data_IF_584426499340
#
_entry.id   IF_584426499340
#
_cell.length_a   1.000
_cell.length_b   1.000
_cell.length_c   1.000
_cell.angle_alpha   90.00
_cell.angle_beta   90.00
_cell.angle_gamma   90.00
#
_symmetry.space_group_name_H-M   'P 1'
#
loop_
_entity.id
_entity.type
_entity.pdbx_description
1 polymer ?
#
# COMPACT_ATOMS: atom_id res chain seq x y z
N UNK A 1 -10.27 -17.13 3.72
CA UNK A 1 -8.34 -17.26 3.92
C UNK A 1 -8.23 -15.95 4.29
N UNK A 2 -7.46 -15.84 5.52
CA UNK A 2 -6.91 -14.64 6.33
C UNK A 2 -7.48 -13.21 5.80
N UNK A 3 -7.02 -13.15 4.53
CA UNK A 3 -6.64 -11.57 3.88
C UNK A 3 -7.87 -11.28 3.40
N UNK A 4 -8.74 -12.28 3.13
CA UNK A 4 -10.19 -12.22 2.63
C UNK A 4 -11.42 -11.94 3.45
N UNK A 5 -11.21 -13.00 4.89
CA UNK A 5 -11.79 -12.48 5.83
C UNK A 5 -11.59 -10.99 6.47
N UNK A 6 -10.61 -10.50 6.19
CA UNK A 6 -10.39 -8.92 6.48
C UNK A 6 -10.79 -7.87 6.02
N UNK A 7 -11.21 -8.62 4.58
CA UNK A 7 -11.66 -7.07 3.82
C UNK A 7 -10.68 -6.67 2.53
N UNK A 8 -9.64 -7.56 2.75
CA UNK A 8 -8.22 -7.72 1.48
C UNK A 8 -9.09 -8.12 0.61
N UNK A 9 -8.82 -7.43 -0.80
CA UNK A 9 -9.42 -7.64 -2.01
C UNK A 9 -7.24 -8.43 -2.77
N UNK A 10 -7.64 -9.98 -2.80
CA UNK A 10 -6.87 -11.00 -3.07
C UNK A 10 -6.96 -10.74 -4.91
N UNK A 11 -5.77 -10.68 -5.56
CA UNK A 11 -5.43 -10.55 -6.99
C UNK A 11 -4.90 -11.26 -7.08
N UNK A 12 -4.66 -12.08 -9.20
CA UNK A 12 -3.49 -12.78 -9.35
C UNK A 12 -2.38 -12.07 -9.30
N UNK A 13 -0.86 -13.18 -8.97
CA UNK A 13 0.12 -12.52 -8.90
C UNK A 13 0.77 -11.54 -10.36
N UNK A 14 0.89 -10.49 -9.77
CA UNK A 14 1.86 -9.12 -10.49
C UNK A 14 2.37 -8.08 -9.61
N UNK A 15 2.49 -6.74 -11.11
CA UNK A 15 3.06 -6.04 -10.01
C UNK A 15 1.93 -4.56 -9.85
N UNK A 16 1.44 -4.94 -10.26
CA UNK A 16 0.19 -3.67 -9.84
C UNK A 16 0.51 -2.51 -9.80
N UNK A 17 0.27 -1.45 -8.92
CA UNK A 17 0.78 -0.13 -9.05
C UNK A 17 2.74 -0.22 -9.10
N UNK A 18 2.89 -0.92 -8.95
CA UNK A 18 4.36 -0.90 -9.03
C UNK A 18 5.00 -0.25 -9.89
N UNK A 19 3.90 -0.55 -10.99
CA UNK A 19 4.48 -0.30 -12.66
C UNK A 19 3.71 1.02 -13.11
N UNK A 20 2.29 1.32 -12.35
CA UNK A 20 1.61 2.14 -12.64
C UNK A 20 1.16 2.48 -14.04
N UNK A 21 1.48 1.38 -14.78
CA UNK A 21 1.07 1.20 -16.01
C UNK A 21 -1.09 0.42 -16.19
N UNK A 22 -1.52 -0.59 -15.21
CA UNK A 22 -2.59 -0.61 -14.75
C UNK A 22 -3.26 0.36 -14.12
N UNK A 23 -4.68 0.31 -13.73
CA UNK A 23 -5.84 1.21 -13.39
C UNK A 23 -5.47 1.34 -11.76
N UNK A 24 -4.47 0.85 -11.35
CA UNK A 24 -3.86 0.75 -9.79
C UNK A 24 -3.52 2.06 -10.03
N UNK A 25 -4.07 3.39 -9.33
CA UNK A 25 -3.10 4.27 -9.23
C UNK A 25 -3.64 5.25 -8.30
N UNK A 26 -2.92 5.73 -7.55
CA UNK A 26 -3.22 6.67 -5.85
C UNK A 26 -3.47 8.17 -6.58
N UNK A 27 -4.75 8.75 -6.37
CA UNK A 27 -5.29 10.18 -6.70
C UNK A 27 -4.30 10.65 -6.10
N UNK A 28 -4.69 12.85 -6.26
CA UNK A 28 -3.76 13.27 -6.06
C UNK A 28 -4.13 13.97 -4.42
N UNK A 29 -2.98 13.79 -4.20
CA UNK A 29 -3.37 13.70 -2.24
C UNK A 29 -2.95 12.31 -0.91
N UNK A 30 -3.87 11.49 -2.28
CA UNK A 30 -3.35 10.39 -1.69
C UNK A 30 -2.36 9.67 -0.82
N UNK A 31 -2.05 9.10 0.02
CA UNK A 31 -0.69 8.25 0.94
C UNK A 31 -0.92 7.06 0.48
N UNK A 32 -0.11 5.99 0.15
CA UNK A 32 0.33 4.35 0.16
C UNK A 32 0.97 4.00 1.26
N UNK A 33 0.83 2.98 2.00
CA UNK A 33 2.29 2.08 3.03
C UNK A 33 1.96 0.69 2.01
N UNK A 34 3.42 0.77 0.91
CA UNK A 34 3.81 -0.13 0.06
C UNK A 34 4.77 -1.07 0.06
N UNK A 35 4.73 -2.32 0.15
CA UNK A 35 5.77 -3.05 -0.21
C UNK A 35 6.70 -3.05 -1.07
N UNK A 36 6.71 -1.99 -1.94
CA UNK A 36 7.37 -1.86 -3.01
C UNK A 36 8.50 -1.82 -2.95
N UNK A 37 9.42 -1.44 -3.84
CA UNK A 37 10.93 -0.95 -3.53
C UNK A 37 11.22 -0.19 -4.54
N UNK A 38 10.17 1.23 -4.72
CA UNK A 38 10.40 2.36 -5.32
C UNK A 38 9.03 3.57 -5.10
N UNK A 39 9.66 4.62 -4.88
CA UNK A 39 8.52 5.62 -4.35
C UNK A 39 8.78 6.66 -4.87
N UNK A 40 9.79 6.77 -5.74
CA UNK A 40 9.82 8.43 -7.00
C UNK A 40 8.32 9.19 -7.14
N UNK A 41 7.93 10.29 -7.10
CA UNK A 41 7.29 11.02 -7.55
C UNK A 41 6.42 10.57 -9.06
N UNK A 42 5.09 10.76 -8.81
CA UNK A 42 4.42 10.05 -9.65
C UNK A 42 4.61 8.87 -10.16
N UNK A 43 5.43 8.00 -9.34
CA UNK A 43 5.08 6.30 -9.65
C UNK A 43 4.40 5.51 -9.56
N UNK A 44 3.15 5.91 -8.83
CA UNK A 44 2.32 5.00 -8.32
C UNK A 44 0.78 6.06 -8.53
N UNK A 45 0.88 7.20 -9.07
CA UNK A 45 0.02 8.29 -9.54
C UNK A 45 0.62 9.66 -9.45
N UNK A 46 -0.02 9.59 -9.93
CA UNK A 46 0.57 11.83 -10.19
C UNK A 46 0.23 12.31 -8.85
N UNK A 47 0.98 13.10 -8.07
CA UNK A 47 0.35 14.24 -6.70
C UNK A 47 -0.05 13.01 -5.73
N UNK A 48 0.19 11.64 -5.64
CA UNK A 48 0.09 10.57 -4.68
C UNK A 48 1.54 10.75 -3.69
N UNK A 49 1.46 9.63 -2.53
CA UNK A 49 2.91 9.72 -2.02
C UNK A 49 2.74 8.19 -1.44
N UNK A 50 3.96 7.41 -1.83
CA UNK A 50 4.27 6.77 -1.72
C UNK A 50 5.35 6.24 -0.25
N UNK A 51 5.04 5.70 0.91
CA UNK A 51 6.06 5.08 1.56
C UNK A 51 6.44 3.61 1.54
N UNK A 52 7.62 3.82 1.48
CA UNK A 52 8.22 2.07 1.53
C UNK A 52 8.26 1.44 2.71
N UNK A 53 7.73 0.52 3.03
CA UNK A 53 7.06 -0.68 4.14
C UNK A 53 7.90 -1.57 4.18
N UNK A 54 8.13 -2.14 5.39
CA UNK A 54 7.57 -4.14 5.41
C UNK A 54 6.51 -4.00 5.14
N UNK A 55 6.23 -5.70 5.50
CA UNK A 55 5.04 -6.24 5.06
C UNK A 55 4.45 -6.37 6.41
N UNK A 56 5.13 -6.27 7.44
CA UNK A 56 4.46 -6.10 8.98
C UNK A 56 3.89 -4.61 9.26
N UNK A 57 4.57 -3.77 8.50
CA UNK A 57 4.72 -2.21 8.44
C UNK A 57 2.93 -2.29 8.08
N UNK A 58 2.78 -2.66 6.59
CA UNK A 58 1.92 -2.86 5.63
C UNK A 58 0.38 -2.97 6.32
N UNK A 59 0.79 -4.19 6.98
CA UNK A 59 -0.36 -4.80 7.71
C UNK A 59 -1.05 -4.15 9.18
N UNK A 60 0.32 -3.56 9.74
CA UNK A 60 -0.44 -2.71 11.03
C UNK A 60 -0.81 -1.39 10.68
N UNK A 61 -0.31 -0.27 9.04
CA UNK A 61 -1.06 0.54 8.70
C UNK A 61 -2.20 0.40 8.30
N UNK A 62 -2.66 -0.99 7.50
CA UNK A 62 -3.89 -0.84 7.28
C UNK A 62 -5.09 -1.55 8.60
N UNK A 63 -4.69 -1.71 10.07
CA UNK A 63 -5.41 -2.32 10.73
C UNK A 63 -5.80 -0.85 11.56
N UNK A 64 -4.86 -0.06 11.47
CA UNK A 64 -5.28 1.24 12.05
C UNK A 64 -5.65 2.23 11.57
N UNK A 65 -5.49 2.09 9.81
CA UNK A 65 -6.09 3.66 9.03
C UNK A 65 -5.32 4.55 9.13
N UNK A 66 -3.87 4.31 9.39
CA UNK A 66 -3.50 5.60 9.44
C UNK A 66 -1.72 4.58 9.59
N UNK A 67 -0.66 5.59 9.24
CA UNK A 67 0.86 4.97 9.23
C UNK A 67 0.54 4.79 10.61
N UNK A 68 1.29 3.22 11.19
CA UNK A 68 1.67 2.79 12.41
C UNK A 68 2.68 1.73 12.43
N UNK A 69 3.13 1.30 13.50
CA UNK A 69 4.15 0.28 13.78
C UNK A 69 3.07 -0.63 14.45
N UNK A 70 3.92 -2.04 14.17
CA UNK A 70 3.08 -2.98 15.20
C UNK A 70 2.88 -3.17 16.51
N UNK A 71 3.90 -2.07 16.74
CA UNK A 71 3.66 -2.03 18.80
C UNK A 71 2.72 -1.07 18.77
N UNK A 72 2.16 -0.08 17.79
CA UNK A 72 0.92 0.75 18.55
C UNK A 72 -0.21 0.32 18.48
N UNK A 73 0.10 -1.00 17.89
CA UNK A 73 -1.46 -1.89 17.79
C UNK A 73 -1.77 -2.84 18.93
N UNK A 74 -0.92 -3.12 20.47
CA UNK A 74 -0.74 -3.83 21.20
C UNK A 74 -0.75 -4.71 21.64
#
# INVERSE_FOLDING_TARGET
GVFRAAGFEWRDPGCSMCLGMNPDVLRPGERCASTSNRNFEGRQGAGGRTHLVSPVVAAATAIAGRFALPEDLG
#
